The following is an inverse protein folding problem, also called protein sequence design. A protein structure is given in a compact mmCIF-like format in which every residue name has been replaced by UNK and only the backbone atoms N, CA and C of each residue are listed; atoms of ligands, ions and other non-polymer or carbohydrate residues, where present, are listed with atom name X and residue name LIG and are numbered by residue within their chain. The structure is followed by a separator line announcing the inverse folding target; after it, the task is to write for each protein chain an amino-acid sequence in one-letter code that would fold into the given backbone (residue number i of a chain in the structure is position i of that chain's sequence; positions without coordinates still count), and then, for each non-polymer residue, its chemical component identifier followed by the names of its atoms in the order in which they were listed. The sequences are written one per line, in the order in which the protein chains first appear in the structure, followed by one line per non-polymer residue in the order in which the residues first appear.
data_IF_141728465555
#
_entry.id   IF_141728465555
#
_cell.length_a   1.000
_cell.length_b   1.000
_cell.length_c   1.000
_cell.angle_alpha   90.00
_cell.angle_beta   90.00
_cell.angle_gamma   90.00
#
_symmetry.space_group_name_H-M   'P 1'
#
loop_
_entity.id
_entity.type
_entity.pdbx_description
1 polymer ?
#
# COMPACT_ATOMS: atom_id res chain seq x y z
N UNK A 1 17.76 -61.17 1.68
CA UNK A 1 17.26 -60.07 0.65
C UNK A 1 17.25 -58.81 1.00
N UNK A 2 18.09 -57.49 0.39
CA UNK A 2 17.78 -56.34 1.10
C UNK A 2 16.81 -55.64 0.72
N UNK A 3 15.49 -55.68 0.91
CA UNK A 3 14.76 -54.64 0.62
C UNK A 3 14.85 -53.56 0.94
N UNK A 4 14.57 -52.25 -0.19
CA UNK A 4 14.80 -51.31 0.00
C UNK A 4 13.37 -50.09 -0.57
N UNK A 5 12.76 -49.62 0.33
CA UNK A 5 11.78 -49.09 0.08
C UNK A 5 11.93 -47.70 -0.47
N UNK A 6 11.21 -46.77 -1.45
CA UNK A 6 11.47 -45.59 -1.74
C UNK A 6 10.54 -45.06 -0.88
N UNK A 7 10.69 -43.65 -0.16
CA UNK A 7 10.18 -42.85 0.64
C UNK A 7 10.02 -41.37 0.07
N UNK A 8 8.96 -41.23 -0.81
CA UNK A 8 8.15 -40.39 -1.48
C UNK A 8 7.60 -39.20 -0.71
N UNK A 9 8.33 -37.98 0.24
CA UNK A 9 7.73 -37.52 0.67
C UNK A 9 7.32 -36.43 -0.46
N UNK A 10 5.61 -36.25 0.24
CA UNK A 10 4.67 -36.01 -0.17
C UNK A 10 4.60 -34.35 -0.34
N UNK A 11 5.32 -33.48 -1.23
CA UNK A 11 5.84 -32.05 -1.23
C UNK A 11 5.00 -31.48 -0.99
N UNK A 12 4.21 -30.53 0.28
CA UNK A 12 3.13 -29.59 1.21
C UNK A 12 3.12 -28.48 0.11
N UNK A 13 2.20 -29.11 -0.94
CA UNK A 13 1.94 -27.89 -2.17
C UNK A 13 1.87 -26.14 -1.72
N UNK A 14 2.85 -25.46 -1.92
CA UNK A 14 2.61 -24.06 -1.28
C UNK A 14 1.65 -23.78 -1.93
N UNK A 15 0.21 -23.72 -1.88
CA UNK A 15 -1.05 -22.77 -1.80
C UNK A 15 -0.50 -21.28 -2.46
N UNK A 16 0.36 -21.10 -3.81
CA UNK A 16 0.51 -19.81 -4.28
C UNK A 16 -0.66 -19.36 -4.44
N UNK A 17 -0.82 -17.99 -3.87
CA UNK A 17 -2.48 -17.41 -3.73
C UNK A 17 -2.48 -16.94 -5.50
N UNK A 18 -3.62 -17.04 -5.90
CA UNK A 18 -3.77 -16.91 -7.51
C UNK A 18 -3.74 -15.43 -7.73
N UNK A 19 -3.37 -14.66 -9.42
CA UNK A 19 -2.80 -13.67 -9.60
C UNK A 19 -4.59 -12.70 -9.38
N UNK A 20 -5.48 -13.10 -8.78
CA UNK A 20 -6.31 -12.71 -8.52
C UNK A 20 -6.68 -12.28 -7.67
N UNK A 21 -6.29 -13.01 -6.08
CA UNK A 21 -6.17 -12.80 -4.91
C UNK A 21 -5.07 -11.96 -4.66
N UNK A 22 -4.07 -12.18 -5.28
CA UNK A 22 -3.00 -11.00 -5.72
C UNK A 22 -3.63 -9.61 -5.27
N UNK A 23 -4.00 -9.51 -6.77
CA UNK A 23 -4.75 -7.99 -7.23
C UNK A 23 -5.83 -7.19 -6.24
N UNK A 24 -6.83 -8.28 -5.89
CA UNK A 24 -7.58 -7.80 -4.98
C UNK A 24 -7.12 -7.15 -3.82
N UNK A 25 -5.84 -8.27 -2.54
CA UNK A 25 -4.67 -7.68 -2.02
C UNK A 25 -4.54 -5.91 -2.17
N UNK A 26 -3.89 -6.02 -3.23
CA UNK A 26 -3.11 -4.63 -3.77
C UNK A 26 -4.11 -3.68 -3.76
N UNK A 27 -5.28 -4.01 -4.39
CA UNK A 27 -6.27 -2.62 -4.26
C UNK A 27 -6.94 -2.19 -2.66
N UNK A 28 -6.44 -3.28 -2.28
CA UNK A 28 -7.02 -2.71 -0.79
C UNK A 28 -6.69 -2.04 -0.11
N UNK A 29 -5.09 -2.77 -0.12
CA UNK A 29 -4.02 -1.61 0.52
C UNK A 29 -4.32 -0.58 -0.28
N UNK A 30 -4.13 -0.70 -1.33
CA UNK A 30 -3.75 0.72 -2.08
C UNK A 30 -4.63 1.80 -2.11
N UNK A 31 -6.05 1.27 -1.61
CA UNK A 31 -7.36 2.40 -1.63
C UNK A 31 -7.06 2.87 0.00
N UNK A 32 -6.71 1.53 1.09
CA UNK A 32 -6.67 2.33 2.29
C UNK A 32 -5.10 3.45 2.80
N UNK A 33 -4.28 3.41 1.55
CA UNK A 33 -3.46 3.98 1.95
C UNK A 33 -3.42 5.45 1.27
N UNK A 34 -4.35 6.05 0.01
CA UNK A 34 -4.88 6.60 -0.88
C UNK A 34 -6.14 7.71 0.47
N UNK A 35 -6.89 6.78 1.61
CA UNK A 35 -7.56 7.29 2.45
C UNK A 35 -6.78 8.01 3.30
N UNK A 36 -5.78 7.08 3.78
CA UNK A 36 -5.20 8.19 4.84
C UNK A 36 -4.55 9.08 4.48
N UNK A 37 -3.69 9.01 3.02
CA UNK A 37 -3.06 10.04 2.18
C UNK A 37 -4.01 11.52 1.89
N UNK A 38 -5.03 11.01 1.86
CA UNK A 38 -6.30 12.64 1.02
C UNK A 38 -6.19 12.74 2.62
N UNK A 39 -7.05 12.19 3.81
CA UNK A 39 -6.87 12.97 5.20
C UNK A 39 -5.76 13.80 5.51
N UNK A 40 -4.27 13.16 5.36
CA UNK A 40 -2.71 14.04 5.80
C UNK A 40 -3.04 15.69 4.84
N UNK A 41 -3.22 15.67 3.59
CA UNK A 41 -3.57 16.19 2.82
C UNK A 41 -4.83 17.13 2.98
N UNK A 42 -5.46 16.94 3.43
CA UNK A 42 -6.53 18.30 4.04
C UNK A 42 -5.96 18.27 5.11
N UNK A 43 -5.26 17.98 6.16
CA UNK A 43 -5.20 18.21 7.59
C UNK A 43 -3.95 19.19 7.03
N UNK A 44 -2.71 19.19 6.44
CA UNK A 44 -1.69 20.14 6.42
C UNK A 44 -1.92 21.48 5.83
N UNK A 45 -1.62 21.98 6.31
CA UNK A 45 -1.61 23.57 6.52
C UNK A 45 0.19 24.34 6.02
N UNK A 46 -0.08 24.54 4.73
CA UNK A 46 1.37 25.22 4.85
C UNK A 46 0.98 26.75 4.62
N UNK A 47 1.83 27.27 5.06
CA UNK A 47 1.83 28.63 5.40
C UNK A 47 3.33 29.32 4.85
N UNK A 48 3.12 30.25 3.73
CA UNK A 48 4.25 30.79 3.29
C UNK A 48 4.54 32.70 4.50
N UNK A 49 5.38 32.55 4.19
CA UNK A 49 6.06 34.11 4.78
C UNK A 49 6.22 34.69 4.30
N UNK A 50 5.82 36.14 3.19
CA UNK A 50 7.01 37.38 2.69
C UNK A 50 7.97 37.87 3.62
N UNK A 51 8.57 38.70 2.68
CA UNK A 51 9.20 39.93 3.24
C UNK A 51 8.68 41.01 4.35
N UNK A 52 7.88 40.87 3.86
CA UNK A 52 6.89 41.81 4.61
C UNK A 52 6.28 41.54 6.21
N UNK A 53 6.17 39.97 6.02
CA UNK A 53 5.56 39.64 7.46
C UNK A 53 3.96 39.02 7.26
N UNK A 54 3.89 38.81 5.96
CA UNK A 54 2.04 38.54 5.80
C UNK A 54 2.42 36.93 5.73
N UNK A 55 1.53 36.08 6.38
CA UNK A 55 1.29 35.28 6.17
C UNK A 55 0.13 34.57 4.47
N UNK A 56 0.54 33.65 3.96
CA UNK A 56 0.11 33.21 2.96
C UNK A 56 -0.65 32.07 3.16
N UNK A 57 -1.48 31.19 3.10
CA UNK A 57 -1.99 29.86 2.96
C UNK A 57 -1.07 29.66 1.88
N UNK A 58 -0.72 28.30 1.74
CA UNK A 58 -0.69 27.47 0.20
C UNK A 58 -1.64 26.26 0.20
N UNK A 59 -2.62 25.80 -0.56
CA UNK A 59 -3.26 25.07 -0.93
C UNK A 59 -2.24 23.78 -1.48
N UNK A 60 -2.40 22.86 -0.85
CA UNK A 60 -1.76 21.35 -1.56
C UNK A 60 -2.41 20.72 -2.56
N UNK A 61 -3.57 20.90 -2.34
CA UNK A 61 -4.69 20.40 -3.60
C UNK A 61 -5.12 21.85 -4.65
N UNK A 62 -4.48 21.17 -5.71
CA UNK A 62 -5.03 21.83 -6.91
C UNK A 62 -6.59 21.39 -6.84
N UNK A 63 -7.77 22.80 -6.80
CA UNK A 63 -8.93 22.44 -7.24
C UNK A 63 -8.87 22.08 -8.51
N UNK A 64 -9.53 20.76 -8.48
CA UNK A 64 -9.82 20.34 -10.10
C UNK A 64 -11.15 19.90 -10.28
#
# INVERSE_FOLDING_TARGET
MLTSDIIVTKEEKMVTPSPAQKLIEAYRSERTRQEITEVELNRTKIVMIDEDGNMKKVPLLAEH
#
